data_IF_145940938712
#
_entry.id   IF_145940938712
#
_cell.length_a   1.000
_cell.length_b   1.000
_cell.length_c   1.000
_cell.angle_alpha   90.00
_cell.angle_beta   90.00
_cell.angle_gamma   90.00
#
_symmetry.space_group_name_H-M   'P 1'
#
loop_
_entity.id
_entity.type
_entity.pdbx_description
1 polymer ?
#
# COMPACT_ATOMS: atom_id res chain seq x y z
N UNK A 1 3.37 26.79 5.94
CA UNK A 1 2.56 25.87 5.85
C UNK A 1 1.43 25.74 6.80
N UNK A 2 0.38 25.86 6.56
CA UNK A 2 -1.11 25.99 6.95
C UNK A 2 -1.23 24.78 7.42
N UNK A 3 -1.01 24.62 8.38
CA UNK A 3 -1.42 23.10 9.06
C UNK A 3 -2.91 23.03 9.13
N UNK A 4 -3.43 21.09 9.10
CA UNK A 4 -4.54 21.13 9.40
C UNK A 4 -4.82 21.24 10.61
N UNK A 5 -6.30 21.49 10.92
CA UNK A 5 -6.53 21.48 11.95
C UNK A 5 -6.97 19.83 12.46
N UNK A 6 -6.71 19.19 13.68
CA UNK A 6 -7.20 18.35 14.02
C UNK A 6 -8.22 18.17 14.92
N UNK A 7 -9.12 17.00 14.62
CA UNK A 7 -10.97 17.09 15.34
C UNK A 7 -10.93 16.14 16.03
N UNK A 8 -11.74 16.66 16.93
CA UNK A 8 -12.73 15.28 17.76
C UNK A 8 -13.10 14.04 17.04
N UNK A 9 -12.68 12.89 17.11
CA UNK A 9 -13.62 12.00 16.21
C UNK A 9 -12.46 11.46 15.67
N UNK A 10 -11.65 12.53 14.82
CA UNK A 10 -10.54 11.92 13.80
C UNK A 10 -10.08 10.35 14.11
N UNK A 11 -9.31 9.53 13.44
CA UNK A 11 -8.34 8.78 13.20
C UNK A 11 -7.28 8.48 12.51
N UNK A 12 -6.02 8.71 13.36
CA UNK A 12 -5.15 9.06 12.83
C UNK A 12 -3.68 7.82 13.03
N UNK A 13 -3.58 7.09 11.96
CA UNK A 13 -1.97 6.25 12.57
C UNK A 13 -0.72 7.70 12.36
N UNK A 14 -0.22 7.42 13.55
CA UNK A 14 0.98 8.21 13.93
C UNK A 14 2.09 7.76 13.93
N UNK A 15 2.80 7.61 12.24
CA UNK A 15 3.73 7.01 12.40
C UNK A 15 5.64 7.42 12.25
N UNK A 16 5.96 7.49 13.16
CA UNK A 16 7.42 8.27 13.21
C UNK A 16 8.60 7.75 12.15
N UNK A 17 9.49 7.80 11.22
CA UNK A 17 10.58 7.27 10.80
C UNK A 17 11.48 7.62 11.08
N UNK A 18 12.65 7.10 11.56
CA UNK A 18 14.25 7.97 12.19
C UNK A 18 15.37 6.83 10.97
N UNK A 19 16.35 7.27 10.32
CA UNK A 19 16.88 7.06 10.08
C UNK A 19 18.93 7.45 10.55
N UNK A 20 19.79 7.15 10.13
CA UNK A 20 21.28 7.46 10.71
C UNK A 20 21.47 9.28 10.33
N UNK A 21 22.21 9.70 10.81
CA UNK A 21 22.56 11.14 10.66
C UNK A 21 23.44 11.54 9.49
N UNK A 22 23.84 11.03 8.98
CA UNK A 22 24.70 10.88 7.66
C UNK A 22 23.74 10.71 6.42
N UNK A 23 22.76 9.67 6.71
CA UNK A 23 21.85 9.10 5.60
C UNK A 23 20.93 10.79 5.16
N UNK A 24 20.25 10.65 4.17
CA UNK A 24 20.02 11.67 3.08
C UNK A 24 18.72 12.13 3.91
N UNK A 25 17.27 11.05 4.53
CA UNK A 25 16.57 11.41 5.17
C UNK A 25 15.33 11.82 4.32
N UNK A 26 15.40 10.83 3.14
CA UNK A 26 14.14 10.94 2.26
C UNK A 26 14.39 9.51 1.70
N UNK A 27 12.92 9.15 0.96
CA UNK A 27 12.75 7.97 0.40
C UNK A 27 12.81 8.18 -0.82
N UNK A 28 13.08 7.12 -2.16
CA UNK A 28 12.69 6.97 -3.17
C UNK A 28 12.29 5.56 -3.37
N UNK A 29 11.47 5.57 -4.61
CA UNK A 29 10.71 4.28 -5.33
C UNK A 29 11.92 3.45 -5.61
N UNK A 30 11.77 2.25 -4.90
CA UNK A 30 12.58 0.59 -5.67
C UNK A 30 11.79 0.34 -7.08
N UNK A 31 12.35 0.06 -7.89
CA UNK A 31 11.51 -0.59 -9.10
C UNK A 31 10.64 -1.99 -8.29
N UNK A 32 11.13 -2.95 -7.50
CA UNK A 32 10.21 -4.04 -6.38
C UNK A 32 8.76 -3.20 -5.88
N UNK A 33 7.90 -3.92 -6.68
CA UNK A 33 6.64 -4.20 -5.94
C UNK A 33 5.87 -5.49 -5.30
N UNK A 34 5.36 -5.46 -4.32
CA UNK A 34 4.38 -6.59 -3.72
C UNK A 34 2.80 -6.00 -3.03
N UNK A 35 2.58 -4.77 -3.13
CA UNK A 35 1.77 -4.82 -2.54
C UNK A 35 0.63 -3.79 -3.68
N UNK A 36 -0.28 -3.80 -3.86
CA UNK A 36 -1.22 -3.72 -4.33
C UNK A 36 -2.45 -3.10 -4.48
N UNK A 37 -3.39 -3.07 -4.84
CA UNK A 37 -4.75 -1.84 -4.22
C UNK A 37 -5.51 -2.29 -6.25
N UNK A 38 -7.13 -2.07 -5.81
CA UNK A 38 -7.71 -2.51 -6.80
C UNK A 38 -7.98 -0.96 -6.66
N UNK A 39 -8.47 -0.09 -8.17
CA UNK A 39 -8.40 0.74 -8.24
C UNK A 39 -10.07 1.22 -8.91
N UNK A 40 -10.13 0.44 -9.92
CA UNK A 40 -11.74 0.17 -10.89
C UNK A 40 -11.69 -1.27 -11.61
N UNK A 41 -12.34 -1.77 -12.44
CA UNK A 41 -12.96 -2.43 -13.46
C UNK A 41 -12.61 -1.55 -14.89
N UNK A 42 -12.15 -2.11 -15.58
CA UNK A 42 -11.80 -1.53 -16.86
C UNK A 42 -11.67 -2.99 -18.04
N UNK A 43 -11.97 -2.48 -19.16
CA UNK A 43 -11.97 -3.53 -19.80
C UNK A 43 -10.76 -4.34 -20.24
N UNK A 44 -10.53 -5.51 -19.89
CA UNK A 44 -9.33 -6.50 -20.15
C UNK A 44 -9.47 -7.19 -21.24
N UNK A 45 -8.10 -7.85 -21.75
CA UNK A 45 -8.04 -8.72 -23.17
C UNK A 45 -7.79 -10.51 -21.91
N UNK A 46 -6.82 -10.13 -21.19
CA UNK A 46 -6.38 -11.78 -20.76
C UNK A 46 -7.92 -12.37 -19.82
N UNK A 47 -8.46 -13.40 -20.00
CA UNK A 47 -9.41 -14.17 -19.31
C UNK A 47 -8.85 -14.26 -17.77
N UNK A 48 -7.31 -14.62 -17.51
CA UNK A 48 -6.77 -15.00 -16.26
C UNK A 48 -6.68 -12.99 -15.31
N UNK A 49 -6.37 -12.37 -16.11
CA UNK A 49 -6.07 -10.89 -15.79
C UNK A 49 -7.99 -10.73 -15.41
N UNK A 50 -8.71 -11.00 -16.07
CA UNK A 50 -10.43 -10.70 -15.16
C UNK A 50 -10.72 -11.33 -14.01
N UNK A 51 -10.36 -12.68 -14.27
CA UNK A 51 -10.72 -13.92 -12.76
C UNK A 51 -9.55 -13.05 -12.03
N UNK A 52 -8.55 -12.83 -12.24
CA UNK A 52 -7.72 -12.13 -11.22
C UNK A 52 -8.54 -11.03 -10.27
N UNK A 53 -8.61 -9.84 -11.15
CA UNK A 53 -9.32 -8.86 -10.76
C UNK A 53 -10.93 -8.89 -10.10
N UNK A 54 -11.77 -9.74 -10.49
CA UNK A 54 -12.85 -10.58 -9.65
C UNK A 54 -12.50 -10.90 -8.36
N UNK A 55 -11.44 -12.23 -8.07
CA UNK A 55 -11.18 -12.12 -6.85
C UNK A 55 -10.93 -10.89 -5.77
N UNK A 56 -9.85 -9.92 -6.42
CA UNK A 56 -9.45 -8.97 -5.70
C UNK A 56 -10.10 -8.43 -5.46
N UNK A 57 -11.44 -8.19 -6.24
CA UNK A 57 -12.29 -6.99 -6.13
C UNK A 57 -13.33 -7.45 -4.73
N UNK A 58 -13.48 -9.11 -4.79
CA UNK A 58 -14.67 -9.21 -3.99
C UNK A 58 -13.93 -9.77 -2.50
N UNK A 59 -12.95 -9.70 -2.53
CA UNK A 59 -11.97 -10.46 -1.39
C UNK A 59 -11.20 -9.04 -0.48
N UNK A 60 -11.02 -7.94 -1.25
CA UNK A 60 -10.01 -6.94 -0.97
C UNK A 60 -10.50 -5.94 -0.93
N UNK A 61 -11.03 -5.53 -1.85
CA UNK A 61 -12.53 -4.55 -2.45
C UNK A 61 -11.06 -3.00 -2.50
N UNK A 62 -11.36 -2.04 -1.47
CA UNK A 62 -10.11 -1.10 -1.23
C UNK A 62 -9.06 -0.89 -0.48
N UNK A 63 -8.93 -2.35 0.07
CA UNK A 63 -7.56 -2.41 1.16
C UNK A 63 -6.53 -3.01 -0.08
N UNK A 64 -5.29 -2.52 0.47
CA UNK A 64 -4.42 -2.99 -0.20
C UNK A 64 -3.86 -4.72 -0.06
N UNK A 65 -3.20 -5.13 -1.01
CA UNK A 65 -3.20 -6.85 -0.55
C UNK A 65 -1.91 -6.86 -1.26
N UNK A 66 -1.73 -8.33 -1.39
CA UNK A 66 0.17 -8.76 -1.43
C UNK A 66 0.00 -9.56 -2.71
N UNK A 67 0.41 -9.82 -3.47
CA UNK A 67 0.86 -10.91 -4.92
C UNK A 67 0.90 -12.19 -3.75
N UNK A 68 1.41 -12.30 -3.18
CA UNK A 68 1.42 -13.95 -2.64
C UNK A 68 -0.05 -14.48 -2.10
N UNK A 69 -0.78 -13.47 -1.50
CA UNK A 69 -2.26 -14.28 -1.22
C UNK A 69 -2.93 -14.79 -2.19
N UNK A 70 -2.78 -14.47 -3.32
CA UNK A 70 -3.23 -14.79 -4.97
C UNK A 70 -2.82 -16.66 -5.09
N UNK A 71 -1.83 -16.92 -4.51
CA UNK A 71 -0.55 -18.11 -4.73
C UNK A 71 -1.85 -19.24 -4.56
N UNK A 72 -2.75 -19.44 -4.11
CA UNK A 72 -3.78 -19.88 -3.25
C UNK A 72 -4.45 -20.97 -4.17
N UNK A 73 -4.76 -20.03 -4.66
CA UNK A 73 -5.95 -19.94 -6.06
C UNK A 73 -5.29 -19.60 -7.46
N UNK A 74 -4.16 -18.68 -8.10
CA UNK A 74 -3.75 -18.87 -9.25
C UNK A 74 -2.21 -19.57 -9.36
N UNK A 75 -1.81 -19.74 -10.05
CA UNK A 75 -0.29 -19.91 -10.60
C UNK A 75 0.86 -18.61 -10.41
N UNK A 76 1.64 -19.23 -9.76
CA UNK A 76 2.56 -17.61 -9.45
C UNK A 76 2.94 -16.76 -10.79
N UNK A 77 3.30 -17.73 -12.29
CA UNK A 77 3.57 -17.11 -13.37
C UNK A 77 1.86 -16.18 -14.06
N UNK A 78 0.85 -16.98 -14.01
CA UNK A 78 -0.13 -16.39 -14.22
C UNK A 78 -0.62 -15.30 -13.41
N UNK A 79 -0.23 -14.52 -12.17
CA UNK A 79 -0.15 -13.57 -11.21
C UNK A 79 0.82 -12.68 -12.10
N UNK A 80 2.05 -13.33 -12.11
CA UNK A 80 2.58 -12.20 -12.61
C UNK A 80 2.45 -11.43 -13.84
N UNK A 81 2.16 -12.05 -14.86
CA UNK A 81 1.90 -11.76 -16.73
C UNK A 81 0.48 -11.11 -16.38
N UNK A 82 -0.32 -11.32 -15.29
CA UNK A 82 -1.88 -10.69 -15.40
C UNK A 82 -1.84 -9.01 -14.83
N UNK A 83 -0.67 -9.17 -14.05
CA UNK A 83 -0.25 -7.98 -12.96
C UNK A 83 -0.01 -6.57 -14.01
N UNK A 84 1.05 -6.78 -14.94
CA UNK A 84 1.52 -5.99 -15.94
C UNK A 84 0.16 -5.35 -16.85
N UNK A 85 -1.02 -6.63 -17.15
CA UNK A 85 -2.10 -6.11 -17.77
C UNK A 85 -2.61 -5.13 -16.97
N UNK A 86 -3.31 -5.72 -15.33
CA UNK A 86 -4.09 -4.87 -14.66
C UNK A 86 -3.40 -3.42 -14.17
N UNK A 87 -2.03 -3.44 -14.31
CA UNK A 87 -1.36 -2.14 -14.14
C UNK A 87 -1.66 -1.11 -15.06
N UNK A 88 -1.27 -1.88 -16.52
CA UNK A 88 -1.06 -0.88 -17.39
C UNK A 88 -2.44 -0.66 -17.77
N UNK A 89 -3.52 -1.23 -17.28
CA UNK A 89 -5.08 -1.02 -17.63
C UNK A 89 -5.30 -0.12 -16.16
N UNK A 90 -4.80 0.13 -15.51
CA UNK A 90 -5.35 0.87 -14.35
C UNK A 90 -5.88 0.47 -13.27
N UNK A 91 -5.97 -1.29 -13.55
CA UNK A 91 -7.38 -1.46 -12.70
C UNK A 91 -6.59 -1.59 -11.24
N UNK A 92 -5.60 -2.10 -11.28
CA UNK A 92 -4.77 -2.02 -9.66
C UNK A 92 -3.84 -0.74 -9.94
N UNK A 93 -3.43 -0.57 -8.72
CA UNK A 93 -2.50 -0.10 -8.19
C UNK A 93 -1.36 -0.15 -7.77
N UNK A 94 0.55 -0.22 -7.57
CA UNK A 94 1.39 -0.87 -7.04
C UNK A 94 1.72 0.21 -6.24
N UNK A 95 2.26 -0.35 -5.06
CA UNK A 95 2.89 0.05 -4.03
C UNK A 95 4.50 -0.19 -4.40
N UNK A 96 5.51 1.03 -4.76
CA UNK A 96 6.69 0.06 -4.64
C UNK A 96 7.39 0.25 -3.21
N UNK A 97 8.16 -0.56 -2.98
CA UNK A 97 9.06 -0.62 -1.98
C UNK A 97 9.84 0.66 -1.86
N UNK A 98 9.68 1.12 -0.24
CA UNK A 98 9.96 2.65 -0.30
C UNK A 98 11.58 2.18 0.26
N UNK A 99 12.79 3.24 -0.07
CA UNK A 99 14.11 2.86 0.59
C UNK A 99 14.63 3.87 0.79
N UNK A 100 15.26 3.85 1.72
CA UNK A 100 16.19 5.29 2.28
C UNK A 100 16.90 5.61 1.16
N UNK A 101 16.58 6.97 0.89
CA UNK A 101 17.90 7.27 -0.20
C UNK A 101 19.35 6.85 -0.63
N UNK A 102 19.97 6.66 0.32
CA UNK A 102 21.08 6.54 0.82
C UNK A 102 21.77 4.78 0.94
N UNK A 103 20.41 4.36 1.45
CA UNK A 103 20.31 2.91 1.34
C UNK A 103 20.30 2.65 2.75
N UNK A 104 20.41 3.45 4.08
CA UNK A 104 21.07 3.33 5.13
C UNK A 104 19.74 3.06 5.97
N UNK A 105 20.45 2.14 6.72
CA UNK A 105 18.94 1.53 8.10
C UNK A 105 18.14 2.57 8.10
N UNK A 106 16.89 2.41 8.40
CA UNK A 106 15.48 3.30 8.82
C UNK A 106 14.68 2.22 10.32
N UNK A 107 14.35 2.68 10.94
CA UNK A 107 13.61 2.01 12.48
C UNK A 107 12.49 3.03 12.10
N UNK A 108 11.14 2.51 12.56
CA UNK A 108 10.23 2.93 12.44
C UNK A 108 9.02 2.54 13.55
N UNK A 109 8.19 3.32 14.16
CA UNK A 109 7.06 2.75 15.36
C UNK A 109 5.76 3.47 14.64
N UNK A 110 4.66 3.06 14.99
CA UNK A 110 3.71 3.12 14.19
C UNK A 110 2.38 2.73 16.19
N UNK A 111 1.52 3.96 15.82
CA UNK A 111 0.44 3.64 16.70
C UNK A 111 -1.03 4.59 15.89
N UNK A 112 -2.16 3.51 16.02
CA UNK A 112 -3.36 4.22 15.79
C UNK A 112 -4.16 5.01 16.93
N UNK A 113 -4.75 6.10 17.12
CA UNK A 113 -5.08 6.69 17.69
C UNK A 113 -6.37 7.82 17.36
N UNK A 114 -7.26 7.69 18.16
CA UNK A 114 -8.55 8.55 18.27
C UNK A 114 -8.26 10.19 18.86
N UNK A 115 -8.87 10.49 17.84
CA UNK A 115 -9.36 12.36 19.05
C UNK A 115 -10.17 12.30 19.40
N UNK A 116 -9.77 12.84 20.65
CA UNK A 116 -10.74 12.78 21.94
C UNK A 116 -10.41 14.01 22.24
N UNK A 117 -11.55 15.13 22.99
CA UNK A 117 -11.68 16.34 23.52
C UNK A 117 -10.60 16.98 23.96
N UNK A 118 -9.77 16.28 25.23
CA UNK A 118 -8.85 16.92 25.56
C UNK A 118 -7.83 15.86 25.46
N UNK A 119 -7.75 15.32 24.61
CA UNK A 119 -6.25 14.33 23.86
C UNK A 119 -6.29 13.60 22.67
N UNK A 120 -5.52 12.32 23.62
CA UNK A 120 -6.16 10.92 22.46
C UNK A 120 -6.27 9.66 22.81
N UNK A 121 -6.70 8.36 22.59
CA UNK A 121 -6.75 7.49 22.44
C UNK A 121 -6.30 6.47 21.75
N UNK A 122 -5.15 5.73 22.83
CA UNK A 122 -4.54 4.90 21.85
C UNK A 122 -5.00 3.62 21.59
N UNK A 123 -5.11 2.74 20.68
CA UNK A 123 -5.91 1.55 19.94
C UNK A 123 -5.04 0.44 19.60
N UNK A 124 -3.59 0.66 19.43
CA UNK A 124 -2.91 -0.45 19.04
C UNK A 124 -1.68 -0.37 20.21
#
# INVERSE_FOLDING_TARGET
IEGGTVMEGEIYAVEPFATLQDATGLVRDSPQRYIFRYVKERRLKSKDAKAILEHVKNNYRTLPFASRWLAARFPRDVVERSFEELMESRCIHSYNVLVEASGKPVAQAEHTVIVERDGCRVIT
#
